data_IF_257876475906
#
_entry.id   IF_257876475906
#
_cell.length_a   1.000
_cell.length_b   1.000
_cell.length_c   1.000
_cell.angle_alpha   90.00
_cell.angle_beta   90.00
_cell.angle_gamma   90.00
#
_symmetry.space_group_name_H-M   'P 1'
#
loop_
_entity.id
_entity.type
_entity.pdbx_description
1 polymer ?
#
# COMPACT_ATOMS: atom_id res chain seq x y z
N UNK A 1 9.46 0.44 -50.11
CA UNK A 1 8.12 0.58 -50.34
C UNK A 1 7.49 -0.05 -49.18
N UNK A 2 6.98 0.89 -47.77
CA UNK A 2 5.57 0.90 -47.75
C UNK A 2 4.72 -0.22 -46.86
N UNK A 3 4.35 0.52 -45.66
CA UNK A 3 4.19 1.14 -44.99
C UNK A 3 3.66 1.16 -43.58
N UNK A 4 3.81 2.41 -42.77
CA UNK A 4 3.16 2.38 -41.57
C UNK A 4 1.93 2.07 -41.78
N UNK A 5 1.53 1.45 -40.00
CA UNK A 5 -0.01 2.11 -39.35
C UNK A 5 0.00 1.76 -38.00
N UNK A 6 0.06 3.09 -37.57
CA UNK A 6 -0.51 3.40 -36.24
C UNK A 6 -1.91 3.55 -35.89
N UNK A 7 -2.58 2.59 -35.36
CA UNK A 7 -4.30 2.32 -35.43
C UNK A 7 -4.08 3.07 -33.51
N UNK A 8 -4.86 4.42 -33.81
CA UNK A 8 -4.77 4.99 -32.38
C UNK A 8 -6.09 4.69 -31.93
N UNK A 9 -5.79 4.44 -30.28
CA UNK A 9 -6.85 4.13 -28.94
C UNK A 9 -7.79 5.31 -29.19
N UNK A 10 -8.93 5.10 -29.70
CA UNK A 10 -9.94 6.29 -29.56
C UNK A 10 -10.52 5.98 -28.15
N UNK A 11 -10.58 7.02 -27.47
CA UNK A 11 -10.80 7.30 -25.93
C UNK A 11 -11.69 7.49 -25.86
N UNK A 12 -12.68 6.66 -25.66
CA UNK A 12 -14.15 6.54 -25.03
C UNK A 12 -14.98 8.57 -24.24
N UNK A 13 -15.73 8.74 -25.09
CA UNK A 13 -16.63 10.34 -24.73
C UNK A 13 -16.64 10.24 -23.42
N UNK A 14 -16.66 10.68 -22.06
CA UNK A 14 -17.80 10.70 -20.91
C UNK A 14 -18.95 11.32 -21.50
N UNK A 15 -20.07 10.97 -21.69
CA UNK A 15 -20.83 11.65 -21.81
C UNK A 15 -21.67 12.44 -20.03
N UNK A 16 -22.05 13.56 -20.08
CA UNK A 16 -22.50 14.33 -19.11
C UNK A 16 -24.22 13.52 -18.29
N UNK A 17 -23.81 13.39 -17.02
CA UNK A 17 -24.77 13.08 -16.55
C UNK A 17 -24.76 13.48 -15.15
N UNK A 18 -25.74 13.90 -14.09
CA UNK A 18 -26.67 13.94 -13.31
C UNK A 18 -25.54 14.50 -11.87
N UNK A 19 -25.77 15.81 -11.38
CA UNK A 19 -25.56 17.01 -10.12
C UNK A 19 -26.12 15.92 -9.02
N UNK A 20 -25.06 15.40 -8.41
CA UNK A 20 -25.60 14.50 -7.04
C UNK A 20 -24.81 15.86 -6.12
N UNK A 21 -25.33 16.25 -5.13
CA UNK A 21 -24.90 17.61 -4.07
C UNK A 21 -23.98 16.73 -2.70
N UNK A 22 -22.94 17.02 -1.98
CA UNK A 22 -22.64 16.08 -0.93
C UNK A 22 -21.01 15.65 -1.08
N UNK A 23 -20.03 16.10 -1.78
CA UNK A 23 -18.47 16.04 -1.38
C UNK A 23 -17.79 17.37 -2.22
N UNK A 24 -17.45 17.86 -1.57
CA UNK A 24 -15.98 19.17 -2.30
C UNK A 24 -15.57 18.33 -3.12
N UNK A 25 -15.59 18.30 -4.52
CA UNK A 25 -14.90 17.43 -5.44
C UNK A 25 -13.63 18.14 -5.64
N UNK A 26 -12.38 17.37 -4.90
CA UNK A 26 -11.16 17.73 -5.36
C UNK A 26 -10.73 18.17 -6.57
N UNK A 27 -11.41 17.42 -7.87
CA UNK A 27 -11.40 17.97 -9.34
C UNK A 27 -12.56 18.37 -9.27
N UNK A 28 -13.50 18.92 -9.66
CA UNK A 28 -14.31 19.83 -10.19
C UNK A 28 -14.66 20.12 -11.46
N UNK A 29 -15.45 20.93 -11.85
CA UNK A 29 -15.79 21.46 -13.35
C UNK A 29 -14.30 22.85 -12.92
N UNK A 30 -13.25 22.54 -12.79
CA UNK A 30 -12.13 23.06 -11.94
C UNK A 30 -11.16 23.59 -13.08
N UNK A 31 -10.88 24.50 -12.38
CA UNK A 31 -9.54 25.75 -13.32
C UNK A 31 -8.64 24.53 -14.11
N UNK A 32 -8.22 24.41 -15.19
CA UNK A 32 -7.33 23.54 -16.23
C UNK A 32 -6.09 24.61 -16.45
N UNK A 33 -5.50 23.60 -16.08
CA UNK A 33 -3.89 24.00 -16.83
C UNK A 33 -3.61 25.02 -17.70
N UNK A 34 -2.73 26.06 -17.35
CA UNK A 34 -2.61 27.24 -18.48
C UNK A 34 -1.61 26.94 -19.87
N UNK A 35 -1.13 25.89 -19.28
CA UNK A 35 -0.16 25.70 -20.37
C UNK A 35 -1.30 24.93 -22.20
N UNK A 36 -0.49 25.68 -22.97
CA UNK A 36 -1.46 24.90 -24.49
C UNK A 36 -1.71 23.91 -24.37
N UNK A 37 -2.74 23.10 -24.48
CA UNK A 37 -2.99 21.72 -24.82
C UNK A 37 -2.83 20.94 -23.66
N UNK A 38 -2.47 21.18 -22.60
CA UNK A 38 -2.77 20.83 -21.71
C UNK A 38 -4.06 20.33 -20.68
N UNK A 39 -4.74 19.43 -21.26
CA UNK A 39 -6.35 19.42 -20.63
C UNK A 39 -5.76 18.97 -19.01
N UNK A 40 -5.42 19.12 -18.29
CA UNK A 40 -5.17 18.65 -16.73
C UNK A 40 -6.00 19.40 -16.04
N UNK A 41 -7.29 18.71 -15.40
CA UNK A 41 -8.12 19.61 -14.32
C UNK A 41 -6.94 19.79 -12.84
N UNK A 42 -7.06 20.94 -12.57
CA UNK A 42 -6.40 21.56 -11.15
C UNK A 42 -7.02 21.32 -9.96
N UNK A 43 -6.70 20.46 -9.35
CA UNK A 43 -7.42 20.60 -7.60
C UNK A 43 -7.86 21.80 -7.05
N UNK A 44 -8.52 21.70 -6.16
CA UNK A 44 -8.92 23.03 -5.40
C UNK A 44 -7.98 22.93 -4.33
N UNK A 45 -7.03 22.20 -3.98
CA UNK A 45 -5.31 22.91 -2.97
C UNK A 45 -4.76 23.14 -4.34
N UNK A 46 -4.09 22.76 -5.57
CA UNK A 46 -3.17 23.55 -6.40
C UNK A 46 -3.35 25.14 -6.21
N UNK A 47 -2.46 25.48 -5.75
CA UNK A 47 -2.39 27.45 -5.70
C UNK A 47 -2.00 27.95 -7.32
N UNK A 48 -1.32 27.00 -7.78
CA UNK A 48 -0.41 27.07 -8.95
C UNK A 48 -1.68 27.52 -10.10
N UNK A 49 -1.78 27.98 -11.41
CA UNK A 49 -1.90 28.26 -12.45
C UNK A 49 -1.92 26.96 -13.56
N UNK A 50 -0.60 25.94 -13.30
CA UNK A 50 0.02 24.96 -14.03
C UNK A 50 -0.34 23.57 -13.10
N UNK A 51 -0.19 22.18 -14.04
CA UNK A 51 -0.88 21.01 -13.34
C UNK A 51 1.21 20.71 -12.66
N UNK A 52 1.18 19.80 -11.70
CA UNK A 52 2.73 19.39 -11.29
C UNK A 52 3.32 18.87 -11.94
N UNK A 53 2.84 18.41 -13.48
CA UNK A 53 4.19 18.21 -14.33
C UNK A 53 4.77 19.41 -15.20
N UNK A 54 4.08 20.35 -15.27
CA UNK A 54 4.34 22.09 -15.73
C UNK A 54 4.90 22.64 -14.32
N UNK A 55 4.75 22.72 -13.00
CA UNK A 55 5.00 23.53 -11.98
C UNK A 55 6.23 22.70 -11.61
N UNK A 56 7.03 21.76 -11.94
CA UNK A 56 7.88 21.08 -12.01
C UNK A 56 8.14 20.78 -10.04
N UNK A 57 6.70 20.95 -9.58
CA UNK A 57 6.33 20.32 -8.19
C UNK A 57 6.61 18.77 -8.19
N UNK A 58 6.29 17.74 -9.05
CA UNK A 58 6.73 16.66 -9.47
C UNK A 58 8.44 16.37 -9.03
N UNK A 59 9.10 17.67 -9.61
CA UNK A 59 10.67 17.43 -9.10
C UNK A 59 11.28 17.77 -7.96
N UNK A 60 10.21 18.58 -6.99
CA UNK A 60 10.46 18.78 -5.63
C UNK A 60 10.42 17.27 -5.20
N UNK A 61 11.56 16.49 -4.97
CA UNK A 61 11.71 15.22 -4.33
C UNK A 61 10.99 15.60 -3.08
N UNK A 62 10.03 15.06 -2.45
CA UNK A 62 9.05 15.36 -1.13
C UNK A 62 10.43 15.36 0.10
N UNK A 63 10.08 16.40 0.67
CA UNK A 63 11.20 16.29 1.42
C UNK A 63 10.77 16.11 2.86
N UNK A 64 11.48 14.45 2.41
CA UNK A 64 11.88 13.47 3.27
C UNK A 64 12.92 13.94 4.40
N UNK A 65 12.76 15.15 4.53
CA UNK A 65 13.40 15.47 5.86
C UNK A 65 13.08 15.18 7.04
N UNK A 66 13.85 14.12 7.45
CA UNK A 66 13.53 14.03 9.00
C UNK A 66 12.58 12.64 9.35
N UNK A 67 12.62 11.31 8.81
CA UNK A 67 12.74 10.14 9.07
C UNK A 67 14.26 10.00 9.32
N UNK A 68 14.88 10.70 10.03
CA UNK A 68 16.49 10.40 10.79
C UNK A 68 16.43 8.96 10.92
N UNK A 69 17.16 8.97 9.91
CA UNK A 69 17.29 7.44 10.50
C UNK A 69 18.41 6.90 11.66
N UNK A 70 17.69 7.21 12.82
CA UNK A 70 17.90 6.95 14.25
C UNK A 70 18.27 5.58 14.12
N UNK A 71 20.00 5.55 14.13
CA UNK A 71 20.49 4.40 14.37
C UNK A 71 20.24 3.56 15.50
N UNK A 72 19.61 2.09 14.39
CA UNK A 72 18.49 1.28 15.12
C UNK A 72 19.33 0.20 16.09
N UNK A 73 19.48 0.10 17.33
CA UNK A 73 20.36 -0.37 17.76
C UNK A 73 20.10 -1.98 17.25
N UNK A 74 20.87 -2.97 17.46
CA UNK A 74 20.70 -4.35 16.72
C UNK A 74 20.75 -5.20 17.94
N UNK A 75 19.57 -5.90 17.61
CA UNK A 75 19.36 -6.60 19.10
C UNK A 75 19.13 -8.06 18.49
N UNK A 76 20.10 -8.73 19.48
CA UNK A 76 19.60 -10.24 19.44
C UNK A 76 18.70 -11.11 20.02
N UNK A 77 18.09 -11.81 19.31
CA UNK A 77 16.88 -12.59 19.75
C UNK A 77 16.64 -13.91 19.29
N UNK A 78 15.98 -15.20 19.89
CA UNK A 78 16.06 -16.08 19.78
C UNK A 78 14.01 -15.99 18.87
N UNK A 79 14.35 -17.13 17.81
CA UNK A 79 12.95 -17.33 17.11
C UNK A 79 12.05 -17.92 17.80
N UNK A 80 10.78 -16.73 18.21
CA UNK A 80 9.42 -17.65 18.89
C UNK A 80 9.11 -18.87 18.48
N UNK A 81 9.31 -19.10 16.88
CA UNK A 81 8.77 -20.69 16.87
C UNK A 81 9.75 -21.36 17.81
N UNK A 82 9.40 -22.08 18.73
CA UNK A 82 9.71 -23.64 19.65
C UNK A 82 10.34 -24.57 19.03
N UNK A 83 10.16 -24.93 18.14
CA UNK A 83 11.03 -26.02 17.42
C UNK A 83 11.79 -25.50 16.54
N UNK A 84 12.32 -24.14 16.52
CA UNK A 84 13.31 -24.13 15.84
C UNK A 84 14.27 -23.36 16.88
N UNK A 85 13.77 -22.13 17.42
CA UNK A 85 14.88 -21.67 19.14
C UNK A 85 16.17 -20.89 18.19
N UNK A 86 16.84 -20.35 17.55
CA UNK A 86 17.72 -20.35 16.53
C UNK A 86 17.98 -18.82 17.04
N UNK A 87 19.00 -18.44 17.59
CA UNK A 87 19.18 -17.14 17.48
C UNK A 87 19.14 -16.19 16.37
N UNK A 88 18.66 -14.83 16.11
CA UNK A 88 19.33 -13.65 15.29
C UNK A 88 19.15 -12.58 15.47
N UNK A 89 20.27 -11.89 14.87
CA UNK A 89 20.39 -10.51 14.83
C UNK A 89 19.29 -9.56 14.35
N UNK A 90 18.68 -8.19 14.87
CA UNK A 90 17.75 -7.80 14.21
C UNK A 90 17.82 -5.93 14.74
N UNK A 91 17.94 -5.41 13.68
CA UNK A 91 17.34 -3.66 14.23
C UNK A 91 15.89 -3.57 14.29
N UNK A 92 14.86 -4.62 14.31
CA UNK A 92 13.62 -4.53 14.01
C UNK A 92 13.54 -5.12 15.87
N UNK A 93 12.53 -4.48 16.76
CA UNK A 93 12.57 -4.75 17.69
C UNK A 93 10.82 -5.89 18.18
N UNK A 94 10.15 -5.38 17.03
CA UNK A 94 9.00 -6.22 16.56
C UNK A 94 9.29 -7.89 15.67
N UNK A 95 10.50 -8.05 15.07
CA UNK A 95 10.79 -9.17 14.55
C UNK A 95 11.07 -10.25 16.28
N UNK A 96 10.02 -11.33 15.82
CA UNK A 96 9.99 -12.51 16.53
C UNK A 96 10.62 -13.65 15.99
N UNK A 97 11.05 -13.85 14.52
CA UNK A 97 11.10 -14.87 13.50
C UNK A 97 12.60 -14.58 13.27
N UNK A 98 13.40 -16.22 13.07
CA UNK A 98 14.57 -15.70 12.42
C UNK A 98 14.39 -15.35 10.65
N UNK A 99 13.51 -16.87 10.12
CA UNK A 99 12.57 -16.08 8.90
C UNK A 99 11.34 -16.47 8.76
N UNK A 100 10.79 -16.01 7.70
CA UNK A 100 9.20 -15.78 7.18
C UNK A 100 8.74 -17.19 7.45
N UNK A 101 9.75 -18.39 6.96
CA UNK A 101 9.77 -19.54 6.92
C UNK A 101 9.20 -20.45 8.45
N UNK A 102 9.65 -19.50 9.47
CA UNK A 102 9.42 -20.12 10.99
C UNK A 102 8.68 -19.04 11.32
N UNK A 103 8.16 -18.19 10.86
CA UNK A 103 6.71 -17.28 10.86
C UNK A 103 5.19 -18.03 10.68
N UNK A 104 5.69 -18.84 9.21
CA UNK A 104 4.69 -19.59 9.04
C UNK A 104 4.40 -20.53 9.62
N UNK A 105 4.89 -21.87 9.91
CA UNK A 105 5.40 -23.08 10.83
C UNK A 105 4.99 -22.73 12.04
N UNK A 106 5.20 -21.15 12.85
CA UNK A 106 4.85 -20.83 14.28
C UNK A 106 3.13 -20.58 13.88
N UNK A 107 2.33 -20.08 12.97
CA UNK A 107 1.71 -19.52 12.98
C UNK A 107 0.56 -21.09 12.85
N UNK A 108 1.03 -22.32 11.79
CA UNK A 108 0.49 -23.07 11.24
C UNK A 108 0.19 -23.96 12.75
N UNK A 109 1.23 -24.44 12.86
CA UNK A 109 1.26 -25.04 14.80
C UNK A 109 0.14 -24.30 15.24
N UNK A 110 0.07 -23.38 15.92
CA UNK A 110 -0.83 -22.53 16.51
C UNK A 110 -2.71 -22.83 15.96
N UNK A 111 -2.61 -22.57 14.79
CA UNK A 111 -3.91 -23.06 14.24
C UNK A 111 -3.92 -24.51 14.03
N UNK A 112 -3.28 -25.30 14.12
CA UNK A 112 -3.18 -26.59 14.28
C UNK A 112 -3.66 -27.13 15.84
N UNK A 113 -2.98 -26.49 16.86
CA UNK A 113 -3.64 -27.03 18.16
C UNK A 113 -4.79 -25.98 18.24
N UNK A 114 -5.35 -24.81 18.16
CA UNK A 114 -6.66 -24.60 18.25
C UNK A 114 -7.52 -25.68 17.56
N UNK A 115 -7.56 -26.16 16.64
CA UNK A 115 -7.98 -26.73 15.78
C UNK A 115 -8.66 -28.50 16.69
N UNK A 116 -7.33 -28.99 16.95
CA UNK A 116 -7.54 -30.29 17.49
C UNK A 116 -8.03 -29.96 19.09
N UNK A 117 -7.87 -28.67 19.81
CA UNK A 117 -8.40 -28.75 21.16
C UNK A 117 -10.10 -28.22 20.49
N UNK A 118 -10.72 -27.66 19.97
CA UNK A 118 -11.66 -27.39 19.11
C UNK A 118 -12.72 -28.50 19.04
N UNK A 119 -12.07 -29.96 18.43
CA UNK A 119 -12.88 -31.15 18.39
C UNK A 119 -12.66 -31.69 19.61
N UNK A 120 -11.55 -31.57 20.21
CA UNK A 120 -11.46 -32.39 22.03
C UNK A 120 -12.54 -31.63 22.45
N UNK A 121 -12.71 -30.77 22.53
CA UNK A 121 -14.38 -30.04 23.40
C UNK A 121 -15.59 -30.62 22.52
N UNK A 122 -15.34 -30.30 21.55
CA UNK A 122 -16.99 -30.62 20.49
C UNK A 122 -17.00 -32.44 20.80
N UNK A 123 -16.15 -33.31 21.71
CA UNK A 123 -16.22 -34.78 21.46
C UNK A 123 -16.84 -34.97 22.73
N UNK A 124 -16.25 -33.87 23.79
CA UNK A 124 -16.38 -34.02 24.99
C UNK A 124 -17.67 -34.14 25.15
N UNK A 125 -18.36 -32.62 24.38
CA UNK A 125 -20.05 -32.17 24.53
C UNK A 125 -20.74 -33.23 24.12
N UNK A 126 -20.33 -33.76 23.27
CA UNK A 126 -20.96 -35.20 22.38
C UNK A 126 -21.25 -36.43 23.10
N UNK A 127 -20.58 -36.81 24.31
CA UNK A 127 -19.91 -37.78 25.39
C UNK A 127 -21.10 -37.45 26.69
N UNK A 128 -21.52 -36.27 26.89
CA UNK A 128 -22.08 -35.78 27.67
C UNK A 128 -23.80 -35.75 27.37
#
# INVERSE_FOLDING_TARGET
>A
MESRSSHGLHGCRPSHGSHAPGRPRTYGSGRVCAVEGCGTILSAYNPSDVCALHSGAWQTEPAHQGRQAVEREELTRRCAYAACGREFTTTNPAKKYCCDACRMRAFQARVTAARRMAASAQAARRAS
#
